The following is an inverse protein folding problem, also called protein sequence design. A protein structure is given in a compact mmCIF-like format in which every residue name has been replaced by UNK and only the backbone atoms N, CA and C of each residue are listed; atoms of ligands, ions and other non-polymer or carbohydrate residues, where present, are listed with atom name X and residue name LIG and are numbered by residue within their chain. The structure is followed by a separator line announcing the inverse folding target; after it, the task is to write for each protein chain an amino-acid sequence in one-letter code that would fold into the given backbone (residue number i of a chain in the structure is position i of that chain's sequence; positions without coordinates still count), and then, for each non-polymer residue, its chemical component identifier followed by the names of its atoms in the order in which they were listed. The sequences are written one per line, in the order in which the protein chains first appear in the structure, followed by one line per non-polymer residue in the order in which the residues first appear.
data_IF_522893231913
#
_entry.id   IF_522893231913
#
_cell.length_a   1.000
_cell.length_b   1.000
_cell.length_c   1.000
_cell.angle_alpha   90.00
_cell.angle_beta   90.00
_cell.angle_gamma   90.00
#
_symmetry.space_group_name_H-M   'P 1'
#
loop_
_entity.id
_entity.type
_entity.pdbx_description
1 polymer ?
#
# COMPACT_ATOMS: atom_id res chain seq x y z
N UNK A 1 3.30 -8.07 -0.52
CA UNK A 1 3.06 -6.47 0.39
C UNK A 1 4.49 -5.62 0.36
N UNK A 2 4.40 -4.64 0.67
CA UNK A 2 5.73 -3.77 0.54
C UNK A 2 5.31 -2.67 2.13
N UNK A 3 7.03 -2.48 1.90
CA UNK A 3 7.24 -1.40 3.24
C UNK A 3 8.02 -0.33 3.33
N UNK A 4 7.75 0.42 2.19
CA UNK A 4 8.60 1.68 2.01
C UNK A 4 8.82 2.73 3.45
N UNK A 5 9.78 3.63 2.96
CA UNK A 5 9.70 4.69 4.13
C UNK A 5 8.87 5.39 4.50
N UNK A 6 8.58 6.00 3.48
CA UNK A 6 7.44 6.88 2.94
C UNK A 6 6.15 6.09 2.35
N UNK A 7 5.08 6.11 2.85
CA UNK A 7 4.24 5.27 2.42
C UNK A 7 3.11 5.44 1.44
N UNK A 8 2.75 7.26 1.94
CA UNK A 8 2.16 7.97 0.72
C UNK A 8 2.42 7.90 -0.72
N UNK A 9 4.21 8.47 -0.07
CA UNK A 9 4.83 8.41 -1.70
C UNK A 9 4.61 6.95 -2.99
N UNK A 10 4.84 6.07 -1.96
CA UNK A 10 4.85 4.69 -3.00
C UNK A 10 3.44 4.62 -3.47
N UNK A 11 2.34 4.30 -2.64
CA UNK A 11 1.33 4.08 -3.09
C UNK A 11 0.79 5.29 -4.28
N UNK A 12 1.57 6.58 -3.76
CA UNK A 12 1.17 7.55 -5.57
C UNK A 12 2.02 7.03 -6.43
N UNK A 13 3.37 6.46 -6.35
CA UNK A 13 4.22 6.25 -7.22
C UNK A 13 3.71 4.87 -7.88
N UNK A 14 3.15 3.98 -7.01
CA UNK A 14 1.90 2.57 -7.53
C UNK A 14 0.87 3.03 -8.51
N UNK A 15 0.02 3.75 -7.86
CA UNK A 15 -1.25 4.80 -8.82
C UNK A 15 -0.62 4.98 -10.18
N UNK A 16 0.50 5.98 -9.98
CA UNK A 16 1.10 6.03 -11.57
C UNK A 16 1.31 5.12 -12.54
N UNK A 17 1.29 4.10 -11.96
CA UNK A 17 2.28 2.66 -12.21
C UNK A 17 0.77 1.71 -12.93
N UNK A 18 -0.56 2.36 -12.62
CA UNK A 18 -1.65 1.50 -13.31
C UNK A 18 -2.20 0.97 -12.14
N UNK A 19 -1.68 0.71 -10.29
CA UNK A 19 -2.12 -0.27 -9.53
C UNK A 19 -3.64 1.00 -8.83
N UNK A 20 -4.29 0.32 -8.85
CA UNK A 20 -5.64 0.88 -8.04
C UNK A 20 -6.04 0.90 -6.39
N UNK A 21 -6.68 1.62 -5.66
CA UNK A 21 -7.13 1.29 -4.37
C UNK A 21 -8.21 0.44 -4.42
N UNK A 22 -7.72 -0.75 -3.43
CA UNK A 22 -8.99 -2.04 -3.10
C UNK A 22 -9.35 -1.70 -1.43
N UNK A 23 -10.84 -1.76 -1.39
CA UNK A 23 -11.44 -1.94 -0.21
C UNK A 23 -11.62 -3.61 0.04
N UNK A 24 -11.12 -4.09 0.77
CA UNK A 24 -10.96 -5.84 1.15
C UNK A 24 -11.91 -5.73 2.68
N UNK A 25 -12.59 -4.49 2.99
CA UNK A 25 -13.37 -4.55 4.50
C UNK A 25 -12.64 -4.49 5.20
N UNK A 26 -11.59 -4.10 5.48
CA UNK A 26 -10.10 -4.09 5.97
C UNK A 26 -10.44 -2.66 7.63
N UNK A 27 -11.48 -2.18 7.50
CA UNK A 27 -12.36 -1.33 8.34
C UNK A 27 -10.86 -0.03 8.18
N UNK A 28 -10.73 0.70 9.46
CA UNK A 28 -9.49 1.31 10.24
C UNK A 28 -8.64 0.49 10.37
N UNK A 29 -7.55 0.58 9.36
CA UNK A 29 -6.11 0.21 9.51
C UNK A 29 -4.67 0.83 8.84
N UNK A 30 -3.72 0.77 8.98
CA UNK A 30 -2.83 1.80 8.59
C UNK A 30 -1.85 1.10 7.82
N UNK A 31 -2.61 0.17 6.78
CA UNK A 31 -2.36 -0.20 5.51
C UNK A 31 -2.74 0.23 4.50
N UNK A 32 -2.28 -0.01 3.54
CA UNK A 32 -3.22 0.36 1.75
C UNK A 32 -3.20 -0.62 1.29
N UNK A 33 -4.22 -1.46 0.57
CA UNK A 33 -4.39 -2.52 -0.21
C UNK A 33 -4.53 -1.94 -1.44
N UNK A 34 -3.75 -2.39 -2.38
CA UNK A 34 -3.47 -1.99 -4.21
C UNK A 34 -4.04 -3.04 -5.08
N UNK A 35 -4.82 -3.28 -5.54
CA UNK A 35 -4.34 -4.28 -7.14
C UNK A 35 -3.63 -3.93 -8.06
N UNK A 36 -2.64 -4.42 -9.00
CA UNK A 36 -1.77 -3.83 -10.11
C UNK A 36 -3.20 -4.03 -10.79
N UNK A 37 -2.77 -3.77 -12.32
CA UNK A 37 -3.39 -4.21 -13.55
C UNK A 37 -3.95 -5.21 -13.87
N UNK A 38 -3.92 -6.16 -13.42
CA UNK A 38 -3.95 -7.83 -13.55
C UNK A 38 -5.05 -8.41 -12.35
N UNK A 39 -5.00 -7.14 -11.14
CA UNK A 39 -6.04 -7.41 -10.04
C UNK A 39 -5.23 -7.93 -8.77
N UNK A 40 -4.42 -8.70 -9.09
CA UNK A 40 -3.54 -8.99 -7.93
C UNK A 40 -3.25 -8.04 -7.19
N UNK A 41 -3.66 -8.83 -5.46
CA UNK A 41 -4.11 -7.08 -4.30
C UNK A 41 -2.52 -7.76 -3.62
N UNK A 42 -2.32 -6.83 -2.80
CA UNK A 42 -1.10 -6.63 -2.26
C UNK A 42 -1.13 -5.31 -1.40
N UNK A 43 -0.64 -5.20 0.26
CA UNK A 43 -0.49 -4.37 1.08
C UNK A 43 0.71 -3.43 1.18
N UNK A 44 0.48 -2.19 0.93
CA UNK A 44 1.63 -1.00 0.95
C UNK A 44 1.64 -0.62 2.99
N UNK A 45 2.83 -1.35 3.65
CA UNK A 45 2.45 -1.14 5.37
C UNK A 45 3.24 0.35 5.42
N UNK A 46 3.04 0.76 6.67
CA UNK A 46 3.92 1.77 7.00
C UNK A 46 5.46 1.53 7.41
N UNK A 47 6.57 1.59 7.30
CA UNK A 47 7.52 1.56 7.78
C UNK A 47 7.56 1.26 9.26
N UNK A 48 8.80 0.09 9.24
CA UNK A 48 8.70 -0.29 11.57
C UNK A 48 9.65 0.64 11.70
N UNK A 49 9.08 2.05 12.12
CA UNK A 49 10.30 2.69 12.92
C UNK A 49 11.44 1.37 13.94
N UNK A 50 12.30 1.22 13.70
CA UNK A 50 13.10 0.54 14.65
C UNK A 50 13.43 1.25 16.09
N UNK A 51 12.64 1.12 17.17
CA UNK A 51 12.59 1.84 18.62
C UNK A 51 14.44 1.61 18.59
N UNK A 52 14.85 2.87 18.62
CA UNK A 52 15.87 2.82 19.08
C UNK A 52 16.45 3.38 20.53
#
# INVERSE_FOLDING_TARGET
DLRPDDQDAEVDRLIALGASRRDVGQGDVSWVVLADPEGNEFCVLQSRRATT
#
